data_IF_489826011268
#
_entry.id   IF_489826011268
#
_cell.length_a   1.000
_cell.length_b   1.000
_cell.length_c   1.000
_cell.angle_alpha   90.00
_cell.angle_beta   90.00
_cell.angle_gamma   90.00
#
_symmetry.space_group_name_H-M   'P 1'
#
loop_
_entity.id
_entity.type
_entity.pdbx_description
1 polymer ?
#
# COMPACT_ATOMS: atom_id res chain seq x y z
N UNK A 1 -1.48 0.49 5.71
CA UNK A 1 -1.00 0.00 4.35
C UNK A 1 -2.21 -0.07 3.41
N UNK A 2 -2.24 0.18 2.22
CA UNK A 2 -3.55 0.77 1.78
C UNK A 2 -3.20 -0.84 0.45
N UNK A 3 -4.46 -1.08 0.30
CA UNK A 3 -4.62 -2.21 -0.81
C UNK A 3 -6.01 -2.25 -1.28
N UNK A 4 -6.17 -3.01 -2.60
CA UNK A 4 -7.73 -3.30 -3.32
C UNK A 4 -7.34 -4.92 -2.78
N UNK A 5 -8.66 -4.91 -2.18
CA UNK A 5 -9.12 -6.51 -1.73
C UNK A 5 -10.45 -6.89 -3.21
N UNK A 6 -10.70 -7.78 -2.83
CA UNK A 6 -11.59 -8.03 -3.75
C UNK A 6 -12.50 -9.54 -2.89
N UNK A 7 -13.98 -9.28 -2.60
CA UNK A 7 -14.96 -9.43 -1.41
C UNK A 7 -15.95 -10.94 -2.70
N UNK A 8 -15.49 -11.91 -2.31
CA UNK A 8 -16.31 -13.50 -2.73
C UNK A 8 -17.62 -12.89 -2.48
N UNK A 9 -18.53 -13.84 -3.35
CA UNK A 9 -19.69 -13.94 -2.84
C UNK A 9 -19.94 -14.09 -1.25
N UNK A 10 -18.87 -15.37 -0.89
CA UNK A 10 -19.25 -15.68 0.05
C UNK A 10 -19.42 -14.46 1.23
N UNK A 11 -18.31 -13.78 1.22
CA UNK A 11 -18.15 -12.69 1.86
C UNK A 11 -19.37 -11.45 1.77
N UNK A 12 -19.92 -11.93 1.15
CA UNK A 12 -21.28 -10.69 0.76
C UNK A 12 -22.57 -11.47 1.44
N UNK A 13 -22.33 -12.76 1.22
CA UNK A 13 -23.08 -13.35 1.97
C UNK A 13 -23.48 -13.55 3.44
N UNK A 14 -22.06 -13.49 4.04
CA UNK A 14 -21.57 -13.28 5.41
C UNK A 14 -22.08 -11.97 6.15
N UNK A 15 -21.66 -11.35 5.22
CA UNK A 15 -22.08 -9.53 5.80
C UNK A 15 -23.31 -9.38 5.47
N UNK A 16 -24.35 -10.02 5.10
CA UNK A 16 -25.88 -10.05 4.98
C UNK A 16 -26.98 -10.80 6.07
N UNK A 17 -26.13 -12.13 6.64
CA UNK A 17 -26.42 -12.28 7.57
C UNK A 17 -25.70 -12.13 9.47
N UNK A 18 -24.87 -10.76 8.85
CA UNK A 18 -24.13 -10.25 10.36
C UNK A 18 -25.40 -10.11 11.25
N UNK A 19 -24.98 -10.50 12.60
CA UNK A 19 -25.97 -9.58 13.92
C UNK A 19 -25.89 -7.67 13.54
N UNK A 20 -26.96 -7.58 14.24
CA UNK A 20 -26.65 -5.81 14.25
C UNK A 20 -25.27 -4.99 14.29
N UNK A 21 -25.28 -5.59 15.76
CA UNK A 21 -24.20 -5.06 16.42
C UNK A 21 -22.80 -5.15 15.63
N UNK A 22 -22.44 -6.53 14.84
CA UNK A 22 -21.36 -6.58 14.15
C UNK A 22 -21.33 -5.97 12.67
N UNK A 23 -23.11 -5.52 12.30
CA UNK A 23 -23.01 -4.65 10.89
C UNK A 23 -22.79 -3.63 11.63
N UNK A 24 -22.78 -3.10 12.44
CA UNK A 24 -22.76 -1.45 12.54
C UNK A 24 -20.85 -1.38 12.69
N UNK A 25 -20.50 -2.36 13.86
CA UNK A 25 -18.85 -2.25 13.56
C UNK A 25 -18.03 -2.16 12.21
N UNK A 26 -18.88 -3.30 11.82
CA UNK A 26 -18.42 -3.44 9.88
C UNK A 26 -18.17 -1.60 9.31
N UNK A 27 -19.81 -1.70 9.64
CA UNK A 27 -20.29 -0.04 9.25
C UNK A 27 -19.23 1.14 9.57
N UNK A 28 -18.85 0.96 10.79
CA UNK A 28 -18.25 2.48 11.27
C UNK A 28 -17.02 2.06 10.79
N UNK A 29 -15.98 0.82 10.85
CA UNK A 29 -14.82 0.61 10.88
C UNK A 29 -14.09 0.02 9.23
N UNK A 30 -15.52 0.21 8.59
CA UNK A 30 -14.58 0.00 7.33
C UNK A 30 -16.16 1.26 5.93
N UNK A 31 -15.66 2.09 6.19
CA UNK A 31 -16.86 3.05 5.52
C UNK A 31 -17.11 3.33 4.22
N UNK A 32 -15.41 2.36 3.21
CA UNK A 32 -15.58 2.13 2.18
C UNK A 32 -16.39 0.94 1.44
N UNK A 33 -17.03 0.30 2.07
CA UNK A 33 -17.91 -0.83 2.23
C UNK A 33 -19.04 -0.25 1.89
N UNK A 34 -19.30 1.07 2.28
CA UNK A 34 -20.89 1.64 1.82
C UNK A 34 -22.19 1.40 2.18
N UNK A 35 -21.85 0.82 3.50
CA UNK A 35 -23.08 -0.21 4.25
C UNK A 35 -23.68 0.62 4.86
N UNK A 36 -25.65 0.74 3.98
CA UNK A 36 -26.59 1.21 4.80
C UNK A 36 -26.41 1.04 6.47
N UNK A 37 -27.24 2.12 6.91
CA UNK A 37 -27.70 2.25 8.41
C UNK A 37 -28.92 1.10 8.56
N UNK A 38 -28.48 0.06 9.29
CA UNK A 38 -29.91 -0.33 9.65
C UNK A 38 -30.47 0.07 10.77
N UNK A 39 -31.73 0.38 10.38
CA UNK A 39 -32.78 1.38 11.61
C UNK A 39 -33.25 0.01 12.64
N UNK A 40 -33.59 0.92 13.95
CA UNK A 40 -33.80 0.13 14.57
C UNK A 40 -34.85 -1.14 14.80
N UNK A 41 -36.36 -0.50 14.10
CA UNK A 41 -37.51 -1.09 13.69
C UNK A 41 -37.26 -2.06 12.84
N UNK A 42 -36.19 -2.40 11.67
CA UNK A 42 -35.91 -3.37 10.68
C UNK A 42 -35.33 -4.88 11.00
N UNK A 43 -36.52 -5.66 11.26
CA UNK A 43 -35.80 -7.08 11.85
C UNK A 43 -34.58 -7.85 10.72
N UNK A 44 -34.27 -7.25 9.51
CA UNK A 44 -33.22 -7.82 8.67
C UNK A 44 -32.47 -6.57 8.39
N UNK A 45 -31.25 -7.03 8.07
CA UNK A 45 -30.35 -6.09 7.07
C UNK A 45 -30.73 -5.54 5.84
N UNK A 46 -30.37 -4.12 5.73
CA UNK A 46 -30.86 -3.62 4.36
C UNK A 46 -30.09 -3.83 3.34
N UNK A 47 -30.90 -3.80 2.60
CA UNK A 47 -30.37 -4.73 0.87
C UNK A 47 -29.02 -3.90 0.94
N UNK A 48 -27.82 -4.03 0.43
CA UNK A 48 -26.64 -3.56 -0.21
C UNK A 48 -26.09 -4.43 -1.71
N UNK A 49 -25.65 -3.53 -1.94
CA UNK A 49 -24.37 -3.66 -3.59
C UNK A 49 -22.86 -3.77 -3.09
N UNK A 50 -22.50 -4.76 -2.82
CA UNK A 50 -21.08 -4.77 -2.66
C UNK A 50 -19.85 -4.72 -4.15
N UNK A 51 -19.42 -3.75 -4.13
CA UNK A 51 -18.05 -3.24 -5.31
C UNK A 51 -17.06 -4.60 -5.13
N UNK A 52 -17.17 -5.45 -6.57
CA UNK A 52 -16.04 -6.56 -6.41
C UNK A 52 -14.82 -6.15 -5.85
N UNK A 53 -14.50 -4.58 -5.96
CA UNK A 53 -12.79 -4.49 -5.64
C UNK A 53 -13.08 -2.98 -4.40
N UNK A 54 -12.61 -3.11 -3.37
CA UNK A 54 -12.39 -2.01 -2.51
C UNK A 54 -11.04 -1.92 -1.99
N UNK A 55 -11.07 -0.39 -1.96
CA UNK A 55 -9.65 -0.17 -1.53
C UNK A 55 -9.77 -0.20 -0.15
N UNK A 56 -8.74 -0.54 0.78
CA UNK A 56 -9.05 -0.64 2.45
C UNK A 56 -7.84 -0.20 2.98
N UNK A 57 -7.26 0.44 3.67
CA UNK A 57 -6.40 0.41 5.09
C UNK A 57 -6.36 -0.81 5.48
N UNK A 58 -4.92 -2.08 5.32
CA UNK A 58 -5.12 -3.41 5.66
C UNK A 58 -5.08 -2.94 7.45
N UNK A 59 -3.87 -2.02 7.64
CA UNK A 59 -3.51 -1.63 9.21
C UNK A 59 -4.47 -1.44 10.28
N UNK A 60 -5.89 -0.71 9.89
CA UNK A 60 -7.04 -0.18 10.49
C UNK A 60 -8.26 -1.23 9.94
N UNK A 61 -8.48 -1.60 8.77
CA UNK A 61 -9.79 -1.78 8.82
C UNK A 61 -9.37 -3.61 8.26
N UNK A 62 -8.57 -4.02 8.72
CA UNK A 62 -7.93 -5.64 8.14
C UNK A 62 -8.94 -6.13 9.41
N UNK A 63 -8.40 -6.07 10.49
CA UNK A 63 -8.64 -6.46 11.70
C UNK A 63 -10.56 -6.03 11.77
N UNK A 64 -10.74 -5.36 11.35
CA UNK A 64 -12.45 -4.94 11.76
C UNK A 64 -12.67 -5.94 10.66
N UNK A 65 -12.44 -6.13 9.19
CA UNK A 65 -13.05 -7.52 8.64
C UNK A 65 -13.04 -8.86 9.18
N UNK A 66 -11.87 -9.38 9.43
CA UNK A 66 -11.54 -10.53 10.01
C UNK A 66 -12.49 -10.82 11.24
N UNK A 67 -12.59 -9.58 12.33
CA UNK A 67 -13.34 -9.66 13.56
C UNK A 67 -14.82 -9.90 12.73
N UNK A 68 -15.44 -9.60 12.05
CA UNK A 68 -16.83 -9.61 11.56
C UNK A 68 -17.19 -11.03 10.67
N UNK A 69 -15.60 -11.65 10.81
CA UNK A 69 -15.71 -13.06 9.76
C UNK A 69 -15.94 -12.96 8.16
N UNK A 70 -15.40 -11.47 8.02
CA UNK A 70 -15.67 -11.56 6.86
C UNK A 70 -14.25 -11.75 5.92
N UNK A 71 -14.10 -12.72 4.99
CA UNK A 71 -13.10 -13.09 4.39
C UNK A 71 -12.74 -12.40 2.78
N UNK A 72 -11.72 -12.26 2.91
CA UNK A 72 -11.25 -11.03 1.62
C UNK A 72 -9.73 -11.46 1.03
N UNK A 73 -9.72 -11.42 -0.07
CA UNK A 73 -8.59 -11.73 -1.06
C UNK A 73 -7.59 -10.29 -1.43
N UNK A 74 -6.50 -10.29 -0.97
CA UNK A 74 -5.86 -8.66 -1.86
C UNK A 74 -5.19 -9.24 -2.77
N UNK A 75 -6.08 -8.40 -4.06
CA UNK A 75 -5.74 -8.31 -5.15
C UNK A 75 -4.55 -7.49 -5.51
N UNK A 76 -4.58 -5.83 -4.81
CA UNK A 76 -3.47 -5.57 -5.33
C UNK A 76 -2.78 -5.06 -4.10
N UNK A 77 -1.92 -4.60 -4.00
CA UNK A 77 -0.95 -3.41 -3.16
C UNK A 77 -1.08 -2.14 -3.63
N UNK A 78 -2.02 -0.86 -3.55
CA UNK A 78 -1.56 0.36 -3.91
C UNK A 78 -0.12 0.86 -3.41
N UNK A 79 0.01 1.78 -4.12
CA UNK A 79 1.57 1.93 -4.44
C UNK A 79 2.52 1.42 -3.40
N UNK A 80 2.37 -0.29 -4.42
CA UNK A 80 3.75 -1.31 -4.55
C UNK A 80 4.09 -1.71 -5.50
N UNK A 81 5.17 -1.57 -6.12
CA UNK A 81 5.79 -1.76 -7.79
C UNK A 81 6.30 -2.96 -7.28
N UNK A 82 5.71 -4.25 -7.86
CA UNK A 82 6.29 -5.51 -8.19
C UNK A 82 7.88 -5.38 -8.47
N UNK A 83 8.40 -5.45 -7.93
CA UNK A 83 9.93 -6.07 -8.41
C UNK A 83 10.49 -7.43 -8.59
N UNK A 84 10.65 -7.73 -10.23
CA UNK A 84 11.46 -9.40 -10.57
C UNK A 84 12.75 -8.98 -9.82
N UNK A 85 13.35 -9.65 -9.21
CA UNK A 85 14.51 -9.74 -8.93
C UNK A 85 14.66 -11.02 -8.65
N UNK A 86 15.66 -11.29 -9.43
CA UNK A 86 16.55 -12.83 -9.07
C UNK A 86 17.99 -12.16 -7.82
N UNK A 87 18.10 -12.60 -7.01
CA UNK A 87 19.32 -12.97 -6.43
C UNK A 87 20.09 -13.67 -7.07
N UNK A 88 21.79 -13.45 -6.45
CA UNK A 88 22.55 -14.09 -6.97
C UNK A 88 22.43 -16.10 -7.30
N UNK A 89 21.61 -16.73 -6.44
CA UNK A 89 20.99 -17.52 -6.39
C UNK A 89 20.16 -17.96 -7.21
N UNK A 90 19.37 -16.90 -7.81
CA UNK A 90 18.25 -17.54 -8.60
C UNK A 90 16.64 -17.52 -7.90
N UNK A 91 16.56 -17.25 -6.80
CA UNK A 91 15.61 -16.80 -5.91
C UNK A 91 14.73 -15.78 -6.02
N UNK A 92 13.44 -16.05 -6.38
CA UNK A 92 12.56 -14.98 -6.58
C UNK A 92 11.84 -14.20 -5.58
N UNK A 93 12.56 -12.36 -4.87
CA UNK A 93 12.21 -12.20 -3.64
C UNK A 93 11.16 -11.19 -3.92
N UNK A 94 9.70 -11.03 -3.16
CA UNK A 94 9.30 -10.45 -2.55
C UNK A 94 9.52 -9.23 -2.54
N UNK A 95 9.73 -7.83 -3.15
CA UNK A 95 10.10 -6.99 -2.27
C UNK A 95 9.34 -5.89 -2.02
N UNK A 96 8.31 -5.57 -1.09
CA UNK A 96 7.44 -4.30 -1.33
C UNK A 96 7.93 -2.98 -0.14
N UNK A 97 8.82 -2.51 -1.49
CA UNK A 97 8.61 -1.03 -1.53
C UNK A 97 7.65 -0.26 -1.08
N UNK A 98 7.29 0.36 0.12
CA UNK A 98 6.19 1.06 0.84
C UNK A 98 7.34 2.49 0.50
N UNK A 99 6.17 3.29 -0.44
CA UNK A 99 7.01 4.87 -0.42
C UNK A 99 6.21 5.49 -0.07
N UNK A 100 6.19 6.26 1.25
CA UNK A 100 5.60 7.13 2.57
C UNK A 100 5.69 8.27 1.93
N UNK A 101 5.58 9.05 0.85
CA UNK A 101 5.36 10.11 0.44
C UNK A 101 5.19 10.71 -1.30
N UNK A 102 4.37 11.21 -1.56
CA UNK A 102 4.16 11.83 -3.00
C UNK A 102 4.85 12.41 -3.64
N UNK A 103 6.10 12.79 -2.65
CA UNK A 103 7.12 13.34 -3.30
C UNK A 103 8.24 12.79 -4.35
N UNK A 104 8.01 11.00 -4.23
CA UNK A 104 8.28 10.23 -5.06
C UNK A 104 7.31 10.19 -6.24
N UNK A 105 6.41 10.28 -6.18
CA UNK A 105 5.71 10.52 -7.71
C UNK A 105 6.27 12.06 -8.44
N UNK A 106 6.71 12.69 -7.57
CA UNK A 106 7.53 13.93 -8.51
C UNK A 106 8.79 13.30 -8.87
N UNK A 107 9.33 12.46 -8.62
CA UNK A 107 11.06 11.71 -9.30
C UNK A 107 10.46 11.10 -10.62
N UNK A 108 11.42 11.96 -11.39
CA UNK A 108 10.95 11.40 -12.84
C UNK A 108 12.37 10.57 -13.16
N UNK A 109 13.39 10.63 -12.35
CA UNK A 109 14.87 10.19 -12.94
C UNK A 109 15.44 9.80 -11.33
N UNK A 110 16.14 8.58 -11.36
CA UNK A 110 16.88 7.85 -10.49
C UNK A 110 17.78 7.53 -10.76
N UNK A 111 19.04 7.79 -10.36
CA UNK A 111 20.50 7.38 -10.73
C UNK A 111 21.03 6.42 -9.25
N UNK A 112 22.17 5.17 -9.13
CA UNK A 112 22.65 4.49 -8.23
C UNK A 112 23.90 5.36 -8.47
N UNK A 113 24.57 5.88 -7.18
CA UNK A 113 25.73 6.34 -7.37
C UNK A 113 26.64 5.26 -5.97
N UNK A 114 27.85 4.68 -7.28
CA UNK A 114 28.02 3.54 -6.25
C UNK A 114 29.61 3.63 -5.04
N UNK A 115 29.75 3.31 -4.40
CA UNK A 115 30.61 3.89 -3.37
C UNK A 115 31.30 4.91 -3.06
N UNK A 116 30.37 6.06 -3.08
CA UNK A 116 29.90 7.59 -3.30
C UNK A 116 30.72 8.13 -2.30
N UNK A 117 31.79 9.19 -1.86
CA UNK A 117 32.04 9.96 -1.28
C UNK A 117 30.75 10.95 -1.06
N UNK A 118 30.95 11.63 0.63
CA UNK A 118 30.18 12.67 1.40
C UNK A 118 29.89 13.87 -0.20
N UNK A 119 30.97 13.86 -0.70
CA UNK A 119 31.01 15.01 -1.72
C UNK A 119 30.74 14.96 -2.70
N UNK A 120 30.74 13.98 -3.44
CA UNK A 120 29.73 13.05 -4.69
C UNK A 120 28.10 13.23 -4.29
N UNK A 121 27.78 13.07 -3.24
CA UNK A 121 26.12 12.98 -2.52
C UNK A 121 25.96 14.56 -2.35
N UNK A 122 27.10 15.50 -1.55
CA UNK A 122 26.72 16.76 -1.64
C UNK A 122 26.70 17.60 -2.89
N UNK A 123 27.23 17.26 -4.25
CA UNK A 123 27.07 17.69 -5.34
C UNK A 123 25.99 17.68 -5.85
N UNK A 124 25.04 16.62 -5.75
CA UNK A 124 23.57 15.81 -6.41
C UNK A 124 22.72 16.54 -5.41
N UNK A 125 22.79 16.69 -4.31
CA UNK A 125 21.81 17.31 -3.25
C UNK A 125 21.81 18.85 -4.25
N UNK A 126 23.17 19.44 -4.40
CA UNK A 126 22.77 20.78 -4.78
C UNK A 126 22.57 20.89 -6.35
N UNK A 127 22.68 19.93 -6.84
CA UNK A 127 21.88 19.75 -8.29
C UNK A 127 20.50 19.50 -8.05
N UNK A 128 19.84 19.37 -7.26
CA UNK A 128 18.43 19.60 -6.98
C UNK A 128 18.17 17.96 -6.93
N UNK A 129 18.54 16.56 -7.10
CA UNK A 129 18.39 15.46 -6.29
C UNK A 129 18.68 15.46 -5.08
N UNK A 130 17.85 13.97 -4.27
CA UNK A 130 17.36 13.70 -3.63
C UNK A 130 17.63 12.20 -3.26
N UNK A 131 17.98 11.86 -1.33
CA UNK A 131 18.35 10.39 -1.24
C UNK A 131 16.97 9.90 -1.44
N UNK A 132 17.21 8.58 -1.75
CA UNK A 132 15.29 7.70 -1.67
C UNK A 132 16.16 6.64 -1.35
N UNK A 133 17.63 6.12 -1.08
CA UNK A 133 17.59 4.66 -0.19
C UNK A 133 18.87 5.34 -0.27
N UNK A 134 19.66 4.69 0.93
CA UNK A 134 21.47 4.40 1.67
C UNK A 134 21.61 2.86 1.67
N UNK A 135 22.76 2.04 1.09
CA UNK A 135 23.38 0.82 0.75
C UNK A 135 23.94 0.76 1.97
N UNK A 136 23.61 -0.07 2.82
CA UNK A 136 25.23 -0.06 3.56
C UNK A 136 26.13 -0.80 3.08
N UNK A 137 27.76 -0.50 3.13
CA UNK A 137 28.84 -1.08 2.72
C UNK A 137 28.79 -2.91 2.95
N UNK A 138 28.66 -3.48 1.91
CA UNK A 138 28.52 -4.69 1.84
C UNK A 138 30.29 -5.44 1.33
N UNK A 139 30.95 -4.95 2.14
CA UNK A 139 32.88 -5.00 2.19
C UNK A 139 33.32 -3.71 1.12
N UNK A 140 33.10 -2.89 0.99
CA UNK A 140 33.41 -1.45 0.63
C UNK A 140 33.75 -0.51 1.51
N UNK A 141 34.40 0.71 1.56
CA UNK A 141 34.36 1.38 2.64
C UNK A 141 33.76 2.48 2.74
N UNK A 142 32.69 2.16 1.65
CA UNK A 142 31.96 3.43 1.50
C UNK A 142 30.45 3.11 1.09
N UNK A 143 29.46 3.27 1.36
CA UNK A 143 27.94 3.24 1.28
C UNK A 143 27.50 3.26 -0.42
N UNK A 144 26.80 3.04 -1.32
CA UNK A 144 26.15 3.46 -2.33
C UNK A 144 24.73 3.84 -1.69
N UNK A 145 24.62 5.34 -2.82
CA UNK A 145 23.17 5.25 -2.28
C UNK A 145 22.36 5.54 -3.96
N UNK A 146 21.06 5.74 -3.20
CA UNK A 146 20.07 5.78 -4.65
C UNK A 146 19.24 6.65 -4.51
N UNK A 147 19.34 7.96 -5.58
CA UNK A 147 19.25 9.08 -5.44
C UNK A 147 18.20 9.56 -6.60
N UNK A 148 17.01 10.26 -6.40
CA UNK A 148 16.29 10.72 -7.63
C UNK A 148 15.62 12.11 -7.70
N UNK A 149 15.38 12.59 -8.79
CA UNK A 149 15.11 13.71 -8.84
C UNK A 149 13.29 13.95 -9.77
N UNK A 150 13.36 15.43 -9.51
CA UNK A 150 11.94 15.97 -10.49
C UNK A 150 12.91 16.24 -11.82
N UNK A 151 12.56 15.84 -13.21
CA UNK A 151 12.59 17.10 -14.11
C UNK A 151 11.86 18.15 -14.02
N UNK A 152 12.60 19.47 -14.03
CA UNK A 152 11.76 20.57 -13.99
C UNK A 152 11.14 20.44 -15.46
N UNK A 153 9.56 20.44 -15.48
CA UNK A 153 8.73 20.65 -16.55
C UNK A 153 9.68 22.31 -17.23
N UNK A 154 10.35 21.48 -18.33
CA UNK A 154 10.45 22.73 -19.14
C UNK A 154 9.33 24.14 -19.30
N UNK A 155 9.12 25.69 -19.08
CA UNK A 155 7.94 25.95 -18.85
C UNK A 155 7.89 26.84 -20.28
#
# INVERSE_FOLDING_TARGET
MLAMIHLDWKASTTIRELPRDKWEDLRQGVRQLNLPEWKEADEKAPYFHLSEEILVDLATHGGCLTRNGVRFEITHFEHAYRTRGTDERGDEHHLHVHVPDQSLLSISEVEQIPNADLWDVQRRLDDGWHILAVCPPNGTMKPDFIMGRSRRAEA
#
